data_IF_495241396305
#
_entry.id   IF_495241396305
#
_cell.length_a   1.000
_cell.length_b   1.000
_cell.length_c   1.000
_cell.angle_alpha   90.00
_cell.angle_beta   90.00
_cell.angle_gamma   90.00
#
_symmetry.space_group_name_H-M   'P 1'
#
loop_
_entity.id
_entity.type
_entity.pdbx_description
1 polymer ?
#
# COMPACT_ATOMS: atom_id res chain seq x y z
N UNK A 1 14.54 -2.27 -12.10
CA UNK A 1 13.90 -3.17 -11.00
C UNK A 1 14.20 -4.61 -12.64
N UNK A 2 14.76 -5.48 -11.68
CA UNK A 2 15.64 -6.67 -12.87
C UNK A 2 15.18 -7.95 -11.89
N UNK A 3 13.92 -8.33 -12.81
CA UNK A 3 13.45 -9.31 -12.16
C UNK A 3 14.48 -10.88 -12.18
N UNK A 4 15.52 -10.63 -12.45
CA UNK A 4 16.73 -11.37 -12.65
C UNK A 4 17.13 -12.16 -11.04
N UNK A 5 16.45 -12.94 -11.25
CA UNK A 5 16.83 -13.90 -10.03
C UNK A 5 15.66 -13.62 -8.37
N UNK A 6 13.99 -13.42 -8.87
CA UNK A 6 13.21 -13.73 -8.10
C UNK A 6 12.75 -15.35 -7.68
N UNK A 7 13.85 -16.15 -8.36
CA UNK A 7 13.51 -18.13 -7.68
C UNK A 7 14.79 -18.59 -6.95
N UNK A 8 15.83 -17.81 -7.18
CA UNK A 8 17.32 -18.22 -6.59
C UNK A 8 17.65 -17.13 -5.69
N UNK A 9 18.58 -18.00 -4.76
CA UNK A 9 19.50 -17.04 -3.36
C UNK A 9 20.73 -17.82 -3.65
N UNK A 10 21.29 -17.29 -4.90
CA UNK A 10 22.44 -17.38 -5.30
C UNK A 10 23.72 -16.89 -4.69
N UNK A 11 23.60 -16.02 -4.05
CA UNK A 11 24.77 -14.96 -3.36
C UNK A 11 23.86 -14.07 -1.78
N UNK A 12 25.52 -14.36 -0.79
CA UNK A 12 24.94 -13.79 0.55
C UNK A 12 23.75 -12.55 0.37
N UNK A 13 23.18 -13.27 1.31
CA UNK A 13 21.46 -11.94 1.66
C UNK A 13 21.14 -11.90 0.70
N UNK A 14 20.91 -12.34 -0.55
CA UNK A 14 20.00 -11.94 -1.48
C UNK A 14 18.44 -12.55 -1.11
N UNK A 15 17.68 -11.20 -1.35
CA UNK A 15 16.56 -11.53 -0.61
C UNK A 15 16.09 -10.86 1.34
N UNK A 16 17.49 -10.13 1.54
CA UNK A 16 17.68 -9.33 3.04
C UNK A 16 17.50 -7.73 2.44
N UNK A 17 16.92 -7.23 3.46
CA UNK A 17 17.03 -5.90 4.06
C UNK A 17 18.44 -5.75 5.06
N UNK A 18 19.57 -5.01 4.41
CA UNK A 18 20.69 -4.66 5.57
C UNK A 18 20.56 -3.25 5.78
N UNK A 19 21.16 -3.15 7.05
CA UNK A 19 20.87 -1.94 7.89
C UNK A 19 22.85 -1.57 7.86
N UNK A 20 23.04 -0.76 7.19
CA UNK A 20 25.09 -0.43 6.84
C UNK A 20 24.84 0.73 7.41
N UNK A 21 25.45 0.82 8.77
CA UNK A 21 26.13 2.04 9.36
C UNK A 21 27.19 2.88 8.75
N UNK A 22 27.49 4.15 8.92
CA UNK A 22 28.52 4.76 8.32
C UNK A 22 29.90 4.37 8.50
N UNK A 23 30.39 3.73 9.10
CA UNK A 23 31.44 3.06 9.10
C UNK A 23 31.67 1.80 8.61
N UNK A 24 30.25 0.83 7.43
CA UNK A 24 30.30 -0.06 7.11
C UNK A 24 29.88 -0.95 7.71
N UNK A 25 29.72 -1.13 9.26
CA UNK A 25 28.96 -1.65 9.74
C UNK A 25 27.86 -2.66 9.31
N UNK A 26 27.50 -3.93 8.93
CA UNK A 26 26.72 -4.42 8.25
C UNK A 26 25.47 -5.26 8.86
N UNK A 27 24.26 -4.74 9.62
CA UNK A 27 23.11 -5.78 10.33
C UNK A 27 22.42 -6.33 9.24
N UNK A 28 22.20 -7.84 8.76
CA UNK A 28 20.91 -8.25 8.66
C UNK A 28 19.61 -7.60 9.60
N UNK A 29 18.67 -7.19 8.89
CA UNK A 29 17.06 -6.30 9.64
C UNK A 29 16.23 -7.10 9.30
N UNK A 30 16.01 -7.88 8.35
CA UNK A 30 14.27 -8.42 7.76
C UNK A 30 14.71 -9.10 6.28
N UNK A 31 14.49 -10.66 6.36
CA UNK A 31 14.90 -11.44 5.34
C UNK A 31 13.38 -11.69 4.91
N UNK A 32 13.12 -12.00 3.45
CA UNK A 32 12.11 -12.48 2.31
C UNK A 32 11.48 -11.64 1.86
N UNK A 33 12.53 -10.26 1.46
CA UNK A 33 12.62 -9.42 0.26
C UNK A 33 12.57 -10.35 -1.13
N UNK A 34 11.64 -9.81 -1.89
CA UNK A 34 11.85 -10.37 -3.73
C UNK A 34 12.45 -9.49 -4.36
N UNK A 35 11.48 -8.32 -4.64
CA UNK A 35 12.12 -7.12 -5.78
C UNK A 35 11.42 -5.51 -5.43
N UNK A 36 12.47 -5.29 -4.77
CA UNK A 36 11.80 -4.04 -3.60
C UNK A 36 12.28 -2.92 -5.44
N UNK A 37 11.49 -1.92 -5.23
CA UNK A 37 11.22 -0.60 -5.88
C UNK A 37 11.95 0.51 -5.32
N UNK A 38 11.69 0.33 -4.15
CA UNK A 38 12.36 1.67 -2.95
C UNK A 38 11.98 1.78 -1.80
N UNK A 39 12.64 2.02 -0.76
CA UNK A 39 12.45 2.27 0.23
C UNK A 39 11.98 3.66 0.98
N UNK A 40 11.45 3.95 1.82
CA UNK A 40 10.43 5.19 2.57
C UNK A 40 10.52 5.01 4.09
N UNK A 41 9.85 5.91 4.55
CA UNK A 41 9.50 6.20 6.06
C UNK A 41 7.96 7.00 5.86
N UNK A 42 7.00 6.19 6.64
CA UNK A 42 5.78 7.07 7.02
C UNK A 42 6.37 7.65 7.96
N UNK A 43 5.05 8.90 8.61
CA UNK A 43 5.37 9.95 9.62
C UNK A 43 5.66 9.19 11.06
N UNK A 44 5.34 8.74 11.24
CA UNK A 44 6.15 7.68 12.47
C UNK A 44 7.58 7.44 12.70
N UNK A 45 7.90 7.55 11.35
CA UNK A 45 9.32 7.25 11.42
C UNK A 45 9.46 5.13 10.88
N UNK A 46 8.25 4.82 10.87
CA UNK A 46 8.32 3.35 10.59
C UNK A 46 9.22 2.90 9.08
N UNK A 47 10.00 2.40 8.36
CA UNK A 47 10.13 1.84 7.83
C UNK A 47 9.64 0.64 6.43
N UNK A 48 8.94 1.38 5.30
CA UNK A 48 8.48 0.45 4.33
C UNK A 48 9.13 0.35 3.08
N UNK A 49 9.21 -0.86 2.38
CA UNK A 49 9.81 -0.74 1.36
C UNK A 49 8.53 -1.06 0.13
N UNK A 50 8.48 -0.70 -1.03
CA UNK A 50 7.67 -1.29 -2.40
C UNK A 50 8.03 -2.74 -3.05
N UNK A 51 7.10 -3.78 -3.05
CA UNK A 51 7.23 -4.98 -3.07
C UNK A 51 6.98 -4.57 -4.72
N UNK A 52 7.04 -5.46 -5.44
CA UNK A 52 6.58 -5.53 -6.69
C UNK A 52 5.99 -7.63 -6.78
N UNK A 53 4.53 -7.55 -7.68
CA UNK A 53 4.22 -8.45 -7.67
C UNK A 53 4.93 -9.69 -8.21
N UNK A 54 4.72 -10.97 -7.66
CA UNK A 54 5.65 -12.50 -8.38
C UNK A 54 5.61 -13.52 -7.72
N UNK A 55 6.60 -14.36 -7.43
CA UNK A 55 6.74 -15.57 -6.25
C UNK A 55 6.14 -14.71 -4.93
N UNK A 56 5.54 -15.54 -4.51
CA UNK A 56 4.80 -15.27 -2.51
C UNK A 56 4.36 -13.58 -2.32
N UNK A 57 4.14 -13.00 -3.55
CA UNK A 57 3.77 -11.31 -3.59
C UNK A 57 2.32 -10.89 -4.39
N UNK A 58 1.47 -11.38 -4.58
CA UNK A 58 0.25 -11.53 -5.39
C UNK A 58 -0.64 -10.46 -6.01
N UNK A 59 0.09 -9.01 -5.41
CA UNK A 59 0.28 -7.88 -5.88
C UNK A 59 1.53 -7.27 -5.65
N UNK A 60 1.47 -5.58 -6.07
CA UNK A 60 2.26 -4.70 -5.55
C UNK A 60 1.91 -4.24 -3.89
N UNK A 61 3.12 -3.96 -3.25
CA UNK A 61 2.47 -4.01 -1.45
C UNK A 61 3.88 -3.06 -1.04
N UNK A 62 3.15 -2.47 -0.18
CA UNK A 62 4.10 -1.96 1.21
C UNK A 62 4.02 -2.39 2.27
N UNK A 63 5.26 -3.20 2.49
CA UNK A 63 5.70 -3.95 3.68
C UNK A 63 6.59 -3.33 4.66
N UNK A 64 5.95 -3.26 6.00
CA UNK A 64 7.22 -2.58 7.20
C UNK A 64 8.32 -3.65 6.83
N UNK A 65 9.24 -2.98 7.39
CA UNK A 65 10.89 -3.66 7.58
C UNK A 65 11.51 -3.61 9.08
N UNK A 66 10.58 -4.32 9.95
CA UNK A 66 10.78 -4.60 10.84
C UNK A 66 12.15 -5.28 11.28
N UNK A 67 12.72 -5.15 11.83
CA UNK A 67 14.33 -5.86 12.37
C UNK A 67 13.53 -7.30 13.14
N UNK A 68 14.16 -8.48 12.43
CA UNK A 68 13.63 -9.57 12.76
C UNK A 68 12.82 -9.94 12.39
N UNK A 69 12.15 -9.32 11.34
CA UNK A 69 11.10 -9.57 10.28
C UNK A 69 11.43 -11.16 9.09
N UNK A 70 10.64 -11.55 8.95
CA UNK A 70 10.08 -12.43 7.40
C UNK A 70 9.31 -11.73 6.24
N UNK A 71 9.55 -10.53 5.83
CA UNK A 71 8.43 -10.13 4.40
C UNK A 71 8.00 -10.90 3.45
N UNK A 72 8.11 -12.27 3.60
CA UNK A 72 7.91 -13.37 2.94
C UNK A 72 7.67 -14.27 1.63
N UNK A 73 8.83 -13.74 1.26
CA UNK A 73 9.64 -14.90 0.23
C UNK A 73 10.77 -15.48 0.72
N UNK A 74 10.34 -17.13 0.79
CA UNK A 74 11.42 -17.50 1.37
C UNK A 74 12.88 -18.36 1.20
N UNK A 75 13.03 -17.65 -0.31
CA UNK A 75 14.30 -17.88 -0.67
C UNK A 75 15.56 -17.42 -0.04
N UNK A 76 15.26 -16.10 0.71
CA UNK A 76 16.40 -15.53 1.85
C UNK A 76 16.80 -16.74 2.82
N UNK A 77 16.12 -17.67 3.00
CA UNK A 77 16.32 -18.73 4.28
C UNK A 77 17.81 -19.47 3.87
N UNK A 78 18.26 -19.61 3.22
CA UNK A 78 20.10 -20.45 3.03
C UNK A 78 21.11 -19.41 3.86
N UNK A 79 20.49 -18.12 3.99
CA UNK A 79 21.08 -16.77 4.78
C UNK A 79 21.41 -17.01 5.94
N UNK A 80 20.13 -17.60 6.59
CA UNK A 80 20.42 -17.55 8.33
C UNK A 80 21.19 -17.85 9.20
N UNK A 81 22.18 -18.66 8.48
CA UNK A 81 23.85 -19.09 8.97
C UNK A 81 24.32 -17.75 8.88
N UNK A 82 23.91 -16.63 8.02
CA UNK A 82 24.79 -15.66 8.30
C UNK A 82 24.23 -14.57 9.09
N UNK A 83 23.14 -14.32 9.68
CA UNK A 83 22.39 -13.58 10.47
C UNK A 83 22.01 -13.54 11.72
N UNK A 84 23.39 -14.04 12.64
CA UNK A 84 22.87 -14.81 13.95
C UNK A 84 21.66 -14.19 15.18
N UNK A 85 21.53 -12.51 14.64
CA UNK A 85 21.08 -11.61 15.21
C UNK A 85 19.19 -11.69 14.88
N UNK A 86 19.05 -12.36 13.88
CA UNK A 86 17.79 -12.98 13.52
C UNK A 86 17.25 -14.30 14.14
N UNK A 87 17.68 -14.68 15.01
CA UNK A 87 17.58 -16.07 15.46
C UNK A 87 17.34 -17.50 14.41
N UNK A 88 16.62 -18.23 14.49
CA UNK A 88 16.00 -19.13 13.65
C UNK A 88 15.33 -18.58 12.30
N UNK A 89 15.65 -19.62 11.37
CA UNK A 89 14.92 -19.64 10.53
C UNK A 89 13.26 -19.54 10.49
N UNK A 90 12.55 -18.53 9.87
CA UNK A 90 10.96 -18.85 10.06
C UNK A 90 10.21 -20.16 9.35
N UNK A 91 9.31 -20.26 10.06
CA UNK A 91 8.36 -21.57 9.34
C UNK A 91 8.36 -21.32 7.46
N UNK A 92 8.67 -22.57 7.41
CA UNK A 92 8.02 -22.48 5.51
C UNK A 92 6.32 -22.28 5.68
N UNK A 93 6.21 -21.29 4.55
CA UNK A 93 5.11 -20.68 3.86
C UNK A 93 4.07 -21.76 3.20
N UNK A 94 3.04 -22.11 3.21
CA UNK A 94 2.03 -23.22 2.88
C UNK A 94 2.18 -23.71 1.25
N UNK A 95 3.01 -21.76 0.64
CA UNK A 95 3.16 -22.76 -1.01
C UNK A 95 2.07 -23.21 -1.98
N UNK A 96 1.18 -22.77 -2.15
CA UNK A 96 -0.44 -23.37 -3.15
C UNK A 96 -1.54 -22.96 -3.22
N UNK A 97 -2.52 -23.28 -3.69
CA UNK A 97 -3.63 -22.88 -4.07
C UNK A 97 -4.41 -22.55 -2.48
N UNK A 98 -3.99 -23.00 -1.36
CA UNK A 98 -4.51 -23.05 0.21
C UNK A 98 -3.72 -21.60 0.26
N UNK A 99 -2.58 -21.25 -0.18
CA UNK A 99 -1.72 -20.62 0.62
C UNK A 99 -2.62 -18.67 0.54
N UNK A 100 -2.52 -18.80 1.90
CA UNK A 100 -3.18 -16.94 2.33
C UNK A 100 -2.45 -16.70 3.30
N UNK A 101 -1.21 -15.10 2.83
CA UNK A 101 -0.46 -14.51 3.56
C UNK A 101 -1.10 -14.08 5.20
N UNK A 102 -2.38 -13.66 5.25
CA UNK A 102 -2.27 -13.66 6.61
C UNK A 102 -2.81 -15.00 7.32
N UNK A 103 -3.02 -16.22 6.77
CA UNK A 103 -3.40 -17.26 7.44
C UNK A 103 -1.98 -17.88 8.20
N UNK A 104 -0.82 -17.68 7.05
CA UNK A 104 0.22 -18.19 7.37
C UNK A 104 1.26 -17.26 8.33
N UNK A 105 0.66 -15.69 8.14
CA UNK A 105 0.80 -14.66 9.64
C UNK A 105 0.72 -15.30 10.98
N UNK A 106 -0.29 -15.99 11.04
CA UNK A 106 -0.66 -16.01 12.19
C UNK A 106 0.42 -17.60 12.96
N UNK A 107 0.73 -18.61 11.48
CA UNK A 107 1.16 -19.76 12.52
C UNK A 107 2.98 -19.36 12.30
N UNK A 108 3.36 -18.10 11.38
CA UNK A 108 4.79 -18.24 11.80
C UNK A 108 4.82 -16.58 11.76
N UNK A 109 5.70 -16.53 13.39
CA UNK A 109 5.56 -15.20 14.44
C UNK A 109 6.35 -14.25 13.49
N UNK A 110 7.53 -14.27 12.81
CA UNK A 110 8.10 -13.80 12.19
C UNK A 110 7.44 -12.97 10.97
N UNK A 111 6.42 -13.49 10.26
CA UNK A 111 5.45 -13.12 9.03
C UNK A 111 5.12 -12.39 8.99
N UNK A 112 5.73 -11.13 8.37
CA UNK A 112 5.13 -9.79 8.88
C UNK A 112 3.80 -9.88 7.17
N UNK A 113 2.58 -9.44 7.47
CA UNK A 113 1.88 -9.44 6.56
C UNK A 113 1.98 -8.31 6.01
N UNK A 114 1.54 -7.63 4.50
CA UNK A 114 1.92 -6.71 3.79
C UNK A 114 0.53 -5.33 4.47
N UNK A 115 1.35 -4.70 4.45
CA UNK A 115 0.41 -3.53 4.77
C UNK A 115 -0.25 -2.55 4.16
N UNK A 116 0.12 -2.54 2.87
CA UNK A 116 -1.08 -1.52 2.03
C UNK A 116 -0.55 -2.25 0.71
N UNK A 117 -1.61 -3.43 0.71
CA UNK A 117 -1.58 -4.14 -0.86
C UNK A 117 -2.03 -2.83 -1.95
N UNK A 118 -1.31 -2.79 -3.18
CA UNK A 118 -1.77 -1.99 -4.62
C UNK A 118 -2.20 -2.64 -5.48
N UNK A 119 -3.13 -2.84 -5.44
CA UNK A 119 -3.73 -3.95 -6.18
C UNK A 119 -3.33 -3.77 -7.78
N UNK A 120 -3.26 -5.04 -8.14
CA UNK A 120 -2.58 -5.34 -9.43
C UNK A 120 -3.47 -4.19 -11.24
N UNK A 121 -3.03 -3.55 -11.62
CA UNK A 121 -3.18 -2.80 -12.53
C UNK A 121 -4.56 -1.61 -12.76
N UNK A 122 -5.16 -2.06 -11.29
CA UNK A 122 -5.79 -0.75 -10.55
C UNK A 122 -5.45 0.49 -9.97
N UNK A 123 -4.20 -0.10 -8.97
CA UNK A 123 -3.03 0.87 -8.39
C UNK A 123 -1.57 0.57 -8.71
N UNK A 124 -1.32 -0.84 -8.75
CA UNK A 124 0.32 -0.77 -8.72
C UNK A 124 -0.16 -2.29 -9.76
N UNK A 125 1.39 -1.61 -10.22
CA UNK A 125 1.50 -3.00 -11.81
C UNK A 125 3.36 -3.05 -11.19
N UNK A 126 3.73 -1.93 -11.21
CA UNK A 126 5.21 -2.09 -10.86
C UNK A 126 6.11 -0.95 -9.72
N UNK A 127 5.52 -1.49 -8.89
CA UNK A 127 5.76 0.05 -7.63
C UNK A 127 6.81 0.36 -7.53
N UNK A 128 7.46 1.42 -6.97
CA UNK A 128 8.97 2.17 -6.95
C UNK A 128 9.19 3.01 -6.02
N UNK A 129 9.45 4.41 -5.82
CA UNK A 129 9.51 5.45 -4.79
C UNK A 129 8.63 5.21 -3.35
N UNK A 130 9.14 5.66 -2.55
CA UNK A 130 7.85 5.93 -1.74
C UNK A 130 7.93 7.38 -1.11
N UNK A 131 7.57 8.25 -1.18
CA UNK A 131 7.88 9.52 -0.71
C UNK A 131 6.47 10.01 0.54
N UNK A 132 7.26 10.80 1.88
CA UNK A 132 6.08 11.08 2.92
C UNK A 132 6.13 12.54 2.14
N UNK A 133 4.91 12.86 2.72
CA UNK A 133 4.46 14.40 2.46
C UNK A 133 4.65 15.42 3.45
N UNK A 134 6.30 15.71 3.67
CA UNK A 134 6.58 16.76 4.95
C UNK A 134 6.38 18.30 4.72
N UNK A 135 5.55 18.32 3.77
CA UNK A 135 5.75 19.78 3.13
C UNK A 135 4.47 20.78 4.04
N UNK A 136 3.83 20.01 5.25
CA UNK A 136 2.77 21.28 6.05
C UNK A 136 1.93 21.77 5.09
N UNK A 137 1.51 21.15 4.20
CA UNK A 137 0.47 22.05 3.41
C UNK A 137 0.91 22.13 2.36
N UNK A 138 2.37 22.61 2.11
CA UNK A 138 2.29 23.23 0.64
C UNK A 138 2.18 22.06 -0.44
N UNK A 139 1.78 20.67 0.01
CA UNK A 139 1.62 19.77 -1.23
C UNK A 139 0.05 19.67 -1.56
N UNK A 140 -0.95 20.35 -0.54
CA UNK A 140 -1.83 20.20 -0.28
C UNK A 140 -2.84 19.99 0.50
N UNK A 141 -3.46 18.79 1.34
CA UNK A 141 -4.20 19.03 2.06
C UNK A 141 -3.96 17.48 2.96
N UNK A 142 -2.93 16.81 1.97
CA UNK A 142 -2.52 15.28 1.90
C UNK A 142 -0.97 15.25 3.05
N UNK A 143 -1.28 15.94 4.15
CA UNK A 143 -0.39 16.13 4.91
C UNK A 143 0.25 14.76 5.61
N UNK A 144 1.31 13.94 6.11
CA UNK A 144 2.28 12.42 6.69
C UNK A 144 1.44 11.80 5.86
N UNK A 145 0.78 11.70 4.06
CA UNK A 145 0.42 10.62 3.66
C UNK A 145 1.32 10.10 2.56
N UNK A 146 1.73 9.06 2.68
CA UNK A 146 2.71 8.76 1.64
C UNK A 146 2.44 8.71 -0.22
N UNK A 147 2.83 9.08 -0.37
CA UNK A 147 3.13 9.13 -1.98
C UNK A 147 3.89 7.93 -2.45
N UNK A 148 3.09 7.07 -3.59
CA UNK A 148 4.08 5.96 -4.14
C UNK A 148 3.80 5.67 -5.61
N UNK A 149 5.18 5.70 -6.13
CA UNK A 149 5.13 5.44 -7.46
C UNK A 149 5.25 4.48 -7.99
N UNK A 150 4.27 4.40 -9.31
CA UNK A 150 4.31 3.55 -10.17
C UNK A 150 5.22 3.60 -11.64
N UNK A 151 6.06 2.45 -11.96
CA UNK A 151 6.86 2.30 -13.62
C UNK A 151 5.39 2.23 -14.30
N UNK A 152 4.82 0.74 -14.59
CA UNK A 152 4.57 0.60 -15.49
C UNK A 152 2.89 1.40 -15.79
N UNK A 153 2.34 1.70 -15.01
CA UNK A 153 1.24 2.48 -14.98
C UNK A 153 1.53 4.16 -15.06
N UNK A 154 2.70 4.68 -14.84
CA UNK A 154 2.91 6.07 -14.93
C UNK A 154 2.23 6.90 -14.08
N UNK A 155 2.04 6.72 -12.88
CA UNK A 155 1.15 7.31 -12.06
C UNK A 155 2.01 7.59 -10.56
N UNK A 156 1.08 8.68 -9.70
CA UNK A 156 1.56 8.53 -8.48
C UNK A 156 0.28 8.20 -7.22
N UNK A 157 0.84 7.51 -6.54
CA UNK A 157 -0.92 7.21 -5.64
C UNK A 157 -0.46 7.64 -4.67
N UNK A 158 -1.68 8.06 -3.66
CA UNK A 158 -1.29 8.32 -2.38
C UNK A 158 -1.66 7.13 -1.24
N UNK A 159 -1.14 6.66 -0.46
CA UNK A 159 -1.28 5.74 0.69
C UNK A 159 -1.37 6.39 2.13
N UNK A 160 -2.19 6.21 3.19
CA UNK A 160 -2.21 6.07 4.35
C UNK A 160 -2.09 4.62 5.08
N UNK A 161 -1.31 4.91 6.43
CA UNK A 161 -0.88 3.93 7.17
C UNK A 161 -1.19 3.95 8.46
N UNK A 162 -1.62 2.86 8.80
CA UNK A 162 -2.10 3.14 10.81
C UNK A 162 -1.81 1.86 11.42
N UNK A 163 -1.25 2.04 12.86
CA UNK A 163 -0.94 0.76 13.67
C UNK A 163 -2.34 -0.14 14.34
N UNK A 164 -2.56 -1.27 14.11
CA UNK A 164 -3.31 -2.18 14.41
C UNK A 164 -3.12 -2.73 15.07
N UNK A 165 -3.36 -3.09 16.36
CA UNK A 165 -2.87 -4.39 17.37
C UNK A 165 -1.19 -4.69 17.35
N UNK A 166 -0.69 -3.40 16.96
CA UNK A 166 0.87 -3.67 16.68
C UNK A 166 1.04 -4.00 15.47
N UNK A 167 0.09 -4.46 14.43
CA UNK A 167 0.10 -4.95 13.25
C UNK A 167 0.17 -3.19 11.79
N UNK A 168 1.22 -2.69 11.07
CA UNK A 168 0.60 -2.03 10.55
C UNK A 168 -0.24 -2.37 9.17
N UNK A 169 -1.35 -1.41 9.58
CA UNK A 169 -2.28 -1.68 7.57
C UNK A 169 -2.12 -0.56 7.21
N UNK A 170 -3.46 -0.33 6.61
CA UNK A 170 -3.94 0.81 5.97
C UNK A 170 -4.29 0.97 4.30
N UNK A 171 -4.48 2.08 3.58
CA UNK A 171 -4.81 2.12 2.09
C UNK A 171 -4.63 2.86 1.43
N UNK A 172 -4.44 2.68 0.18
CA UNK A 172 -4.21 3.58 -1.04
C UNK A 172 -5.21 3.96 -2.29
N UNK A 173 -5.05 5.00 -3.00
CA UNK A 173 -5.79 6.10 -2.94
C UNK A 173 -5.16 6.60 -4.46
N UNK A 174 -6.45 6.74 -4.96
CA UNK A 174 -5.55 7.34 -7.02
C UNK A 174 -5.38 8.75 -6.40
N UNK A 175 -4.03 9.29 -7.15
CA UNK A 175 -4.12 10.82 -6.64
C UNK A 175 -3.34 11.62 -8.25
N UNK A 176 -2.73 10.98 -8.92
CA UNK A 176 -1.65 11.67 -10.21
C UNK A 176 -1.68 10.38 -11.75
N UNK A 177 -2.27 11.26 -12.72
CA UNK A 177 -1.81 10.17 -14.03
C UNK A 177 -1.01 11.24 -14.93
N UNK A 178 -0.68 10.72 -15.85
CA UNK A 178 -0.50 11.85 -16.93
C UNK A 178 1.04 11.97 -16.89
N UNK A 179 2.03 11.16 -16.36
CA UNK A 179 3.72 11.62 -16.50
C UNK A 179 3.95 10.80 -18.00
N UNK A 180 4.81 11.18 -18.29
CA UNK A 180 5.63 11.28 -19.59
C UNK A 180 6.54 10.05 -19.66
N UNK A 181 6.91 9.96 -18.61
CA UNK A 181 7.91 8.10 -18.95
C UNK A 181 7.64 7.52 -17.24
N UNK A 182 7.85 6.13 -17.43
CA UNK A 182 7.57 5.37 -16.49
C UNK A 182 8.55 5.63 -14.90
N UNK A 183 7.79 5.80 -13.81
CA UNK A 183 8.44 6.22 -12.52
C UNK A 183 8.88 5.64 -11.86
N UNK A 184 10.22 5.96 -11.62
CA UNK A 184 11.46 4.84 -11.09
C UNK A 184 11.89 5.71 -9.93
N UNK A 185 12.19 7.06 -9.66
CA UNK A 185 12.49 8.04 -8.57
C UNK A 185 12.16 9.17 -8.51
N UNK A 186 12.11 10.09 -6.99
CA UNK A 186 11.12 11.07 -6.70
C UNK A 186 11.48 11.46 -5.36
N UNK A 187 11.42 13.08 -5.41
CA UNK A 187 11.37 13.51 -4.18
C UNK A 187 10.63 14.31 -4.15
N UNK A 188 9.86 14.19 -2.25
CA UNK A 188 8.47 15.31 -2.11
C UNK A 188 9.43 15.86 -1.16
N UNK A 189 9.43 17.86 -1.80
CA UNK A 189 10.38 18.91 -0.99
C UNK A 189 9.41 19.19 -0.31
N UNK A 190 10.15 19.79 1.35
CA UNK A 190 9.07 20.89 2.19
C UNK A 190 8.59 21.59 1.64
N UNK A 191 8.89 22.08 0.40
CA UNK A 191 8.11 23.11 -0.38
C UNK A 191 6.65 22.78 -0.95
N UNK A 192 6.34 21.71 -1.35
CA UNK A 192 5.62 20.79 -1.84
C UNK A 192 5.67 20.90 -3.51
N UNK A 193 6.99 20.65 -3.29
CA UNK A 193 7.41 20.13 -4.90
C UNK A 193 7.50 18.78 -5.18
N UNK A 194 6.80 17.63 -5.83
CA UNK A 194 6.82 16.68 -6.78
C UNK A 194 7.46 16.56 -7.42
N UNK A 195 9.21 16.40 -6.93
CA UNK A 195 9.97 15.74 -8.28
C UNK A 195 9.85 14.73 -8.71
N UNK A 196 9.56 13.74 -9.82
CA UNK A 196 9.59 12.66 -10.00
C UNK A 196 10.62 12.02 -11.75
N UNK A 197 10.85 11.26 -11.83
CA UNK A 197 11.58 10.95 -13.45
C UNK A 197 11.70 9.44 -13.54
N UNK A 198 12.55 8.54 -14.21
CA UNK A 198 12.57 7.25 -14.59
C UNK A 198 13.18 7.40 -16.23
N UNK A 199 12.20 6.25 -16.72
CA UNK A 199 12.22 5.99 -17.97
C UNK A 199 11.10 4.69 -18.46
N UNK A 200 11.12 4.09 -19.99
CA UNK A 200 10.45 3.59 -19.93
C UNK A 200 11.59 2.08 -20.89
N UNK A 201 12.28 2.00 -20.31
CA UNK A 201 13.17 0.89 -20.49
C UNK A 201 12.70 -0.31 -19.97
N UNK A 202 13.06 -1.61 -20.40
CA UNK A 202 13.30 -2.85 -19.62
C UNK A 202 11.85 -3.56 -19.55
N UNK A 203 11.15 -2.81 -18.88
CA UNK A 203 9.35 -2.95 -18.73
C UNK A 203 8.37 -2.31 -19.45
N UNK A 204 7.38 -3.09 -19.64
CA UNK A 204 6.42 -2.17 -20.30
C UNK A 204 6.15 -1.08 -19.97
N UNK A 205 5.94 0.16 -20.32
CA UNK A 205 5.09 1.53 -19.40
C UNK A 205 4.27 1.87 -20.27
N UNK A 206 3.28 2.30 -19.66
CA UNK A 206 2.01 3.04 -20.24
C UNK A 206 2.35 4.50 -21.12
N UNK A 207 3.33 5.33 -20.35
CA UNK A 207 4.05 6.43 -21.00
C UNK A 207 5.23 5.87 -21.64
N UNK A 208 5.43 6.61 -22.81
CA UNK A 208 6.44 6.03 -23.91
C UNK A 208 7.75 7.20 -24.11
N UNK A 209 7.67 8.37 -23.15
CA UNK A 209 8.76 8.96 -23.25
C UNK A 209 10.52 8.27 -22.86
N UNK A 210 11.18 8.24 -23.68
CA UNK A 210 12.62 7.20 -22.81
C UNK A 210 12.72 7.66 -21.87
N UNK A 211 13.18 8.91 -21.32
CA UNK A 211 13.41 9.43 -20.05
C UNK A 211 12.58 10.98 -19.52
N UNK A 212 12.58 11.31 -18.33
CA UNK A 212 11.97 12.80 -18.41
C UNK A 212 12.12 13.00 -16.87
N UNK A 213 12.40 13.72 -16.73
CA UNK A 213 12.34 14.45 -15.18
C UNK A 213 11.02 15.22 -15.56
N UNK A 214 10.22 15.44 -14.74
CA UNK A 214 9.06 16.30 -14.28
C UNK A 214 8.49 16.44 -13.00
N UNK A 215 7.60 17.71 -12.85
CA UNK A 215 7.69 18.17 -11.48
C UNK A 215 6.43 18.11 -11.48
N UNK A 216 5.47 17.81 -10.37
CA UNK A 216 4.34 18.35 -10.05
C UNK A 216 4.14 19.36 -8.83
N UNK A 217 3.03 20.63 -9.02
CA UNK A 217 3.53 21.41 -8.01
C UNK A 217 1.77 21.42 -7.63
N UNK A 218 1.25 21.92 -6.75
CA UNK A 218 -0.21 22.05 -5.95
C UNK A 218 -0.43 23.19 -6.63
N UNK A 219 -1.87 23.04 -7.13
CA UNK A 219 -2.33 24.24 -7.92
C UNK A 219 -3.17 25.24 -6.97
N UNK A 220 -3.08 24.96 -5.75
CA UNK A 220 -4.04 25.74 -4.73
C UNK A 220 -5.65 25.54 -4.71
N UNK A 221 -5.84 24.61 -5.11
CA UNK A 221 -7.42 24.38 -5.64
C UNK A 221 -7.60 22.50 -4.71
N UNK A 222 -8.19 22.74 -4.03
CA UNK A 222 -8.75 21.06 -3.24
C UNK A 222 -9.72 20.97 -3.86
N UNK A 223 -9.93 19.92 -4.70
CA UNK A 223 -11.30 19.14 -4.73
C UNK A 223 -11.65 18.11 -3.81
N UNK A 224 -13.33 17.63 -3.72
CA UNK A 224 -13.54 16.94 -2.66
C UNK A 224 -13.07 15.34 -3.39
N UNK A 225 -12.35 15.03 -2.52
CA UNK A 225 -11.41 13.73 -2.34
C UNK A 225 -11.93 13.07 -0.98
N UNK A 226 -11.24 11.90 -1.15
CA UNK A 226 -11.36 10.87 0.26
C UNK A 226 -9.75 10.91 0.50
N UNK A 227 -9.65 11.70 1.96
CA UNK A 227 -8.55 11.85 2.47
C UNK A 227 -8.03 10.75 3.09
N UNK A 228 -8.52 9.89 3.64
CA UNK A 228 -8.48 9.02 4.73
C UNK A 228 -9.57 7.45 4.79
N UNK A 229 -9.12 6.52 4.61
CA UNK A 229 -9.96 5.25 5.53
C UNK A 229 -9.36 4.51 6.17
N UNK A 230 -9.86 4.42 7.59
CA UNK A 230 -9.81 3.77 9.05
C UNK A 230 -10.08 2.83 8.92
N UNK A 231 -9.88 2.02 9.63
CA UNK A 231 -10.51 0.80 10.28
C UNK A 231 -10.97 0.93 11.50
N UNK A 232 -12.23 0.76 11.83
CA UNK A 232 -13.13 0.23 12.97
C UNK A 232 -13.54 -1.04 13.60
N UNK A 233 -14.04 -1.20 14.56
CA UNK A 233 -14.30 -2.53 15.06
C UNK A 233 -15.36 -2.93 14.35
N UNK A 234 -16.15 -2.10 13.70
CA UNK A 234 -17.40 -2.67 13.13
C UNK A 234 -17.67 -2.11 11.87
N UNK A 235 -16.17 -1.33 10.95
CA UNK A 235 -16.75 -1.12 9.80
C UNK A 235 -15.07 -0.22 9.56
N UNK A 236 -15.49 1.03 8.80
CA UNK A 236 -14.61 2.10 8.63
C UNK A 236 -14.96 3.62 8.61
N UNK A 237 -14.00 3.97 9.32
CA UNK A 237 -14.15 5.77 8.95
C UNK A 237 -13.45 6.37 7.88
N UNK A 238 -14.14 6.79 7.30
CA UNK A 238 -13.98 7.90 5.96
C UNK A 238 -13.65 9.36 6.65
N UNK A 239 -12.52 9.92 6.15
CA UNK A 239 -12.42 11.59 6.01
C UNK A 239 -12.34 12.11 4.68
N UNK A 240 -13.04 13.36 4.29
CA UNK A 240 -13.03 13.97 3.57
C UNK A 240 -12.47 15.17 3.55
N UNK A 241 -11.73 15.47 2.03
CA UNK A 241 -11.14 17.27 2.19
C UNK A 241 -12.10 18.73 1.70
N UNK A 242 -13.49 17.89 1.78
CA UNK A 242 -14.57 19.16 1.81
C UNK A 242 -16.11 18.44 2.67
N UNK A 243 -16.57 19.24 2.91
CA UNK A 243 -18.10 18.49 3.46
C UNK A 243 -18.61 18.01 2.67
N UNK A 244 -19.09 16.74 2.62
CA UNK A 244 -20.30 16.13 1.70
C UNK A 244 -21.77 16.33 2.04
N UNK A 245 -22.38 16.42 1.29
CA UNK A 245 -24.21 16.03 1.26
C UNK A 245 -24.44 15.22 2.39
N UNK A 246 -24.58 15.42 3.72
CA UNK A 246 -24.73 14.61 4.88
C UNK A 246 -26.42 13.59 4.55
N UNK A 247 -27.35 14.02 3.52
CA UNK A 247 -28.66 13.23 3.28
C UNK A 247 -28.10 12.06 2.84
N UNK A 248 -27.39 12.23 1.20
CA UNK A 248 -26.74 11.51 0.16
C UNK A 248 -26.04 10.64 0.84
N UNK A 249 -24.56 11.01 1.69
CA UNK A 249 -23.59 10.18 2.46
C UNK A 249 -24.23 9.24 3.31
N UNK A 250 -25.45 9.71 3.98
CA UNK A 250 -25.50 8.97 4.69
C UNK A 250 -26.71 7.65 4.31
N UNK A 251 -27.03 7.71 2.90
CA UNK A 251 -27.46 6.00 2.42
C UNK A 251 -26.11 5.24 1.93
N UNK A 252 -26.48 4.21 2.62
CA UNK A 252 -25.98 3.48 2.27
C UNK A 252 -25.41 2.71 1.13
N UNK A 253 -26.46 2.95 -0.11
CA UNK A 253 -26.37 3.26 -1.43
C UNK A 253 -25.59 4.17 -2.16
N UNK A 254 -25.28 5.25 -1.73
CA UNK A 254 -23.95 5.69 -1.95
C UNK A 254 -23.05 4.79 -2.09
N UNK A 255 -22.45 4.17 -1.66
CA UNK A 255 -21.77 3.29 -1.53
C UNK A 255 -21.62 1.83 -1.73
N UNK A 256 -20.06 1.18 -2.44
CA UNK A 256 -20.00 -0.42 -3.21
C UNK A 256 -19.20 -0.84 -2.26
N UNK A 257 -18.95 -2.03 -1.75
CA UNK A 257 -17.38 -2.70 -1.17
C UNK A 257 -17.78 -4.07 -1.65
N UNK A 258 -16.55 -4.66 -2.15
CA UNK A 258 -16.14 -5.85 -2.61
C UNK A 258 -15.10 -5.93 -1.40
N UNK A 259 -14.65 -7.38 -1.65
CA UNK A 259 -13.41 -7.76 -0.69
C UNK A 259 -12.38 -9.13 -1.80
N UNK A 260 -11.21 -8.99 -1.57
CA UNK A 260 -10.49 -9.82 -1.92
C UNK A 260 -9.24 -10.15 -0.91
N UNK A 261 -8.70 -11.51 -1.55
CA UNK A 261 -7.18 -11.74 -1.32
C UNK A 261 -6.70 -12.45 -2.46
N UNK A 262 -5.32 -13.06 -2.40
CA UNK A 262 -4.54 -13.78 -3.33
C UNK A 262 -3.83 -15.24 -2.86
N UNK A 263 -3.74 -15.48 -4.15
CA UNK A 263 -2.75 -16.99 -3.13
C UNK A 263 -1.40 -16.21 -3.01
N UNK A 264 -1.04 -16.90 -1.55
CA UNK A 264 0.12 -16.71 -1.58
C UNK A 264 1.47 -18.13 -1.92
N UNK A 265 1.65 -17.84 -2.73
CA UNK A 265 2.27 -19.15 -3.55
C UNK A 265 3.81 -18.68 -4.33
N UNK A 266 4.46 -20.13 -4.88
CA UNK A 266 5.75 -19.94 -5.73
C UNK A 266 5.48 -19.06 -7.23
N UNK A 267 4.09 -19.09 -7.15
CA UNK A 267 4.17 -19.07 -9.05
C UNK A 267 4.05 -17.54 -9.62
N UNK A 268 4.43 -17.22 -10.59
CA UNK A 268 4.38 -15.54 -10.63
C UNK A 268 3.05 -15.30 -11.10
N UNK A 269 2.82 -14.03 -10.33
CA UNK A 269 1.38 -13.53 -10.68
C UNK A 269 0.23 -14.31 -9.57
N UNK A 270 -0.72 -13.81 -9.22
CA UNK A 270 -1.53 -14.20 -8.54
C UNK A 270 -2.79 -14.06 -8.84
N UNK A 271 -3.97 -14.28 -9.23
CA UNK A 271 -5.53 -13.73 -9.54
C UNK A 271 -6.00 -13.29 -8.13
N UNK A 272 -6.93 -12.40 -8.22
CA UNK A 272 -7.76 -11.66 -7.06
C UNK A 272 -9.04 -13.04 -6.55
N UNK A 273 -8.79 -13.74 -5.78
CA UNK A 273 -9.72 -14.40 -5.15
C UNK A 273 -10.25 -14.71 -3.41
N UNK A 274 -11.15 -15.21 -3.25
CA UNK A 274 -11.90 -15.37 -2.44
C UNK A 274 -12.63 -13.98 -2.02
N UNK A 275 -13.79 -13.65 -3.08
CA UNK A 275 -14.67 -12.40 -3.31
C UNK A 275 -15.19 -12.46 -2.56
N UNK A 276 -15.46 -11.39 -1.88
CA UNK A 276 -17.23 -11.07 -0.73
C UNK A 276 -17.72 -9.71 -1.30
N UNK A 277 -18.93 -9.83 -0.74
CA UNK A 277 -19.66 -8.10 -0.85
C UNK A 277 -20.15 -8.21 0.39
N UNK A 278 -19.58 -7.17 1.53
CA UNK A 278 -20.23 -6.64 2.13
C UNK A 278 -21.24 -6.10 2.14
N UNK A 279 -22.05 -6.00 3.50
CA UNK A 279 -23.01 -5.31 3.56
C UNK A 279 -23.06 -3.77 3.99
N UNK A 280 -22.91 -2.80 3.29
CA UNK A 280 -22.67 -1.47 4.59
C UNK A 280 -24.26 -1.49 5.18
N UNK A 281 -24.48 -1.50 6.34
CA UNK A 281 -25.44 -1.53 7.11
C UNK A 281 -26.11 -0.01 7.96
N UNK A 282 -25.07 0.47 8.03
CA UNK A 282 -25.54 1.62 8.76
C UNK A 282 -24.21 2.81 8.39
N UNK A 283 -24.69 4.22 8.43
CA UNK A 283 -23.99 5.07 7.79
C UNK A 283 -23.98 6.12 8.40
N UNK A 284 -22.77 6.79 9.62
CA UNK A 284 -22.65 7.82 10.14
C UNK A 284 -22.02 9.10 9.79
N UNK A 285 -22.91 10.47 9.36
CA UNK A 285 -22.13 11.70 8.87
C UNK A 285 -21.86 12.54 10.43
N UNK A 286 -20.55 12.89 9.79
CA UNK A 286 -20.29 13.92 10.96
C UNK A 286 -21.17 14.97 11.15
N UNK A 287 -21.34 16.24 11.59
CA UNK A 287 -22.11 17.82 11.65
C UNK A 287 -21.20 18.34 10.95
N UNK A 288 -19.81 17.98 10.95
CA UNK A 288 -19.07 19.08 9.92
C UNK A 288 -19.23 18.73 8.56
N UNK A 289 -20.06 17.02 8.40
CA UNK A 289 -19.73 16.42 6.83
C UNK A 289 -18.46 16.27 6.56
N UNK A 290 -17.24 16.34 6.95
CA UNK A 290 -16.22 15.88 6.87
C UNK A 290 -15.62 14.42 6.91
N UNK A 291 -16.53 13.88 7.97
CA UNK A 291 -16.60 12.35 8.24
C UNK A 291 -18.21 11.50 7.99
N UNK A 292 -17.26 10.45 7.83
CA UNK A 292 -18.04 8.87 7.50
C UNK A 292 -17.69 8.18 7.89
N UNK A 293 -18.61 7.73 9.40
CA UNK A 293 -18.36 6.20 9.78
C UNK A 293 -19.18 5.28 9.02
N UNK A 294 -19.12 3.94 8.62
CA UNK A 294 -19.24 2.95 7.60
C UNK A 294 -19.69 1.54 8.84
N UNK A 295 -20.87 1.16 9.12
CA UNK A 295 -20.91 0.00 9.64
C UNK A 295 -21.36 -0.81 8.51
N UNK A 296 -19.79 -1.97 8.28
CA UNK A 296 -20.01 -3.12 7.35
C UNK A 296 -20.48 -4.39 8.35
N UNK A 297 -21.43 -5.08 7.69
CA UNK A 297 -21.06 -6.41 8.06
C UNK A 297 -20.27 -7.43 7.10
N UNK A 298 -19.81 -8.46 7.58
CA UNK A 298 -18.94 -8.99 6.66
C UNK A 298 -17.46 -8.64 6.42
N UNK A 299 -16.96 -7.98 7.11
CA UNK A 299 -15.46 -7.54 7.13
C UNK A 299 -14.45 -9.05 7.18
N UNK A 300 -13.50 -8.85 6.24
CA UNK A 300 -12.69 -9.93 6.22
C UNK A 300 -11.36 -9.66 6.12
N UNK A 301 -10.62 -10.41 7.60
CA UNK A 301 -9.47 -10.26 7.73
C UNK A 301 -8.26 -10.66 6.98
N UNK A 302 -7.52 -10.41 6.47
CA UNK A 302 -6.79 -10.57 5.42
C UNK A 302 -6.78 -10.50 4.01
N UNK A 303 -7.98 -9.67 3.99
CA UNK A 303 -8.26 -9.38 2.34
C UNK A 303 -7.96 -7.33 1.82
N UNK A 304 -8.15 -7.36 0.76
CA UNK A 304 -8.20 -5.66 0.61
C UNK A 304 -9.71 -5.63 0.60
N UNK A 305 -10.79 -4.63 1.22
CA UNK A 305 -11.74 -3.91 1.28
C UNK A 305 -11.29 -2.53 -0.16
N UNK A 306 -12.07 -3.19 -1.03
CA UNK A 306 -12.21 -2.38 -2.03
C UNK A 306 -13.21 -1.04 -2.65
N UNK A 307 -13.04 -0.07 -1.76
CA UNK A 307 -14.64 1.02 -1.45
C UNK A 307 -14.96 1.62 -2.63
N UNK A 308 -15.91 1.86 -3.38
CA UNK A 308 -16.33 2.51 -4.12
C UNK A 308 -17.48 3.73 -3.80
N UNK A 309 -17.36 5.07 -4.00
CA UNK A 309 -18.26 5.89 -3.57
C UNK A 309 -18.85 6.83 -4.77
N UNK A 310 -19.69 6.20 -5.61
CA UNK A 310 -20.90 6.26 -7.17
C UNK A 310 -21.98 7.63 -6.54
N UNK A 311 -21.91 7.77 -5.41
CA UNK A 311 -22.96 8.61 -5.09
C UNK A 311 -22.74 9.68 -3.99
N UNK A 312 -21.09 9.95 -3.57
CA UNK A 312 -20.99 10.72 -2.34
C UNK A 312 -20.44 12.18 -3.52
N UNK A 313 -20.84 13.34 -3.10
CA UNK A 313 -20.65 14.43 -3.25
C UNK A 313 -21.17 15.70 -2.50
N UNK A 314 -20.36 16.33 -2.92
CA UNK A 314 -20.97 17.96 -1.74
C UNK A 314 -22.48 18.61 -2.00
N UNK A 315 -22.91 19.57 -1.11
CA UNK A 315 -24.56 19.90 -1.51
C UNK A 315 -24.07 20.93 -2.64
N UNK A 316 -23.22 21.08 -2.89
CA UNK A 316 -23.35 22.37 -4.29
C UNK A 316 -23.18 21.18 -5.82
N UNK A 317 -22.98 19.60 -5.41
CA UNK A 317 -23.51 18.59 -6.28
C UNK A 317 -22.00 18.41 -7.30
N UNK A 318 -20.42 18.61 -6.10
CA UNK A 318 -19.58 18.38 -6.57
C UNK A 318 -18.97 16.78 -6.21
N UNK A 319 -18.64 16.28 -7.22
CA UNK A 319 -18.33 14.56 -7.22
C UNK A 319 -16.87 14.48 -6.61
N UNK A 320 -17.01 13.78 -6.28
CA UNK A 320 -15.25 13.13 -5.64
C UNK A 320 -14.14 12.42 -6.71
N UNK A 321 -13.42 13.27 -6.84
CA UNK A 321 -12.28 13.29 -8.13
C UNK A 321 -11.90 12.06 -8.18
N UNK A 322 -11.59 11.45 -6.57
CA UNK A 322 -11.12 9.62 -7.46
C UNK A 322 -11.96 8.76 -6.55
N UNK A 323 -13.35 8.11 -7.11
CA UNK A 323 -13.96 7.35 -6.68
C UNK A 323 -13.97 6.47 -5.85
N UNK A 324 -12.43 5.59 -5.03
CA UNK A 324 -12.35 4.74 -4.88
C UNK A 324 -11.45 4.62 -4.04
N UNK A 325 -11.38 3.99 -3.09
CA UNK A 325 -9.93 3.31 -1.86
C UNK A 325 -9.76 1.80 -1.61
N UNK A 326 -8.90 1.41 -1.36
CA UNK A 326 -7.99 -0.07 -1.49
C UNK A 326 -7.76 -0.36 0.21
N UNK A 327 -8.27 -0.54 0.60
CA UNK A 327 -8.02 -1.17 2.57
C UNK A 327 -7.49 -2.32 2.70
N UNK A 328 -6.25 -2.60 2.88
CA UNK A 328 -5.90 -3.74 3.36
C UNK A 328 -6.27 -3.99 4.70
N UNK A 329 -6.99 -4.82 5.13
CA UNK A 329 -7.72 -5.33 6.77
C UNK A 329 -6.91 -6.38 7.52
N UNK A 330 -5.64 -6.23 7.94
CA UNK A 330 -4.81 -7.27 8.64
C UNK A 330 -5.02 -7.56 10.42
N UNK A 331 -6.14 -6.50 10.95
CA UNK A 331 -6.57 -6.70 12.27
C UNK A 331 -7.54 -5.87 12.14
N UNK A 332 -8.56 -6.34 13.01
CA UNK A 332 -9.72 -5.41 13.22
C UNK A 332 -9.77 -4.88 14.73
N UNK A 333 -9.59 -3.07 14.64
CA UNK A 333 -9.27 -2.92 15.69
C UNK A 333 -10.36 -3.19 16.78
N UNK A 334 -9.79 -3.39 18.43
CA UNK A 334 -11.31 -4.03 19.36
C UNK A 334 -12.11 -2.99 19.86
N UNK A 335 -13.39 -3.63 20.14
CA UNK A 335 -14.22 -2.81 20.74
C UNK A 335 -14.01 -2.35 21.59
N UNK A 336 -14.01 -0.61 21.91
CA UNK A 336 -13.58 -0.07 22.70
C UNK A 336 -14.81 -0.07 24.22
#
# INVERSE_FOLDING_TARGET
>A
MCLSGSYTSDFPFRGWCLRVNADGTTTPTCSGLRSPGGVGFNSAGVAFYSENQGPWNGACGLKELRPGGFVGHPISFPWYELAPNMGPEPGQPTDGEDGRLHIDAERIPELIPTSVVLPYKKMGQSATAILLDESNGAFGPFGDQLFVLDYTLSVVMRVTTEQVQGVWQGACYPFRQGFSTGLLGGLLSSNGQLIVGGCCRGWPTRSREPYALQRLRWSGKTPLELLEMSARPDGFSLTFTKPVDRAIAADPASYQMETYTHHYWRFYGSPEIDQTTPKITQVRVSEDGLRVDLIVDGLQKGHVHELHLPGIQTIEGEKVLHPVAYYTLNQIPPKK
#
